data_IF_583387779477
#
_entry.id   IF_583387779477
#
_cell.length_a   1.000
_cell.length_b   1.000
_cell.length_c   1.000
_cell.angle_alpha   90.00
_cell.angle_beta   90.00
_cell.angle_gamma   90.00
#
_symmetry.space_group_name_H-M   'P 1'
#
loop_
_entity.id
_entity.type
_entity.pdbx_description
1 polymer ?
#
# COMPACT_ATOMS: atom_id res chain seq x y z
N UNK A 1 -4.85 -2.49 2.32
CA UNK A 1 -5.16 -1.30 2.38
C UNK A 1 -4.81 -1.13 0.74
N UNK A 2 -5.20 -0.24 -0.32
CA UNK A 2 -4.81 -0.53 -1.77
C UNK A 2 -3.63 0.67 -2.22
N UNK A 3 -2.42 0.38 -2.63
CA UNK A 3 -1.39 0.65 -2.50
C UNK A 3 -1.28 2.28 -3.58
N UNK A 4 -2.59 2.52 -4.14
CA UNK A 4 -2.39 3.77 -5.49
C UNK A 4 -3.94 4.31 -4.18
N UNK A 5 -4.94 3.89 -3.43
CA UNK A 5 -5.20 4.72 -2.56
C UNK A 5 -4.43 5.11 -1.55
N UNK A 6 -3.24 4.87 -1.08
CA UNK A 6 -2.19 5.02 -0.05
C UNK A 6 -0.62 5.92 -0.69
N UNK A 7 -1.22 6.31 -2.17
CA UNK A 7 -0.36 7.18 -2.64
C UNK A 7 -1.33 8.06 -3.15
N UNK A 8 -2.65 8.37 -3.23
CA UNK A 8 -3.89 9.20 -3.09
C UNK A 8 -3.57 10.10 -1.70
N UNK A 9 -3.47 9.15 -0.83
CA UNK A 9 -3.50 10.15 0.87
C UNK A 9 -2.20 10.11 0.75
N UNK A 10 -1.23 10.75 0.27
CA UNK A 10 0.11 10.70 0.22
C UNK A 10 0.59 11.67 -0.50
N UNK A 11 -0.32 12.37 -1.27
CA UNK A 11 0.24 13.36 -2.57
C UNK A 11 1.54 14.78 -2.12
N UNK A 12 1.92 15.14 -0.69
CA UNK A 12 2.54 15.77 -0.38
C UNK A 12 3.80 15.15 0.09
N UNK A 13 4.07 13.95 -0.39
CA UNK A 13 5.33 12.84 0.07
C UNK A 13 5.90 12.03 -1.48
N UNK A 14 6.73 12.40 -2.04
CA UNK A 14 7.09 12.02 -3.58
C UNK A 14 7.73 10.36 -3.25
N UNK A 15 6.19 9.34 -3.35
CA UNK A 15 6.54 8.19 -3.30
C UNK A 15 6.12 7.00 -4.76
N UNK A 16 6.57 6.21 -4.67
CA UNK A 16 6.35 5.08 -5.74
C UNK A 16 5.51 3.55 -5.30
N UNK A 17 4.49 3.27 -6.12
CA UNK A 17 4.15 2.13 -5.82
C UNK A 17 4.42 1.02 -7.12
N UNK A 18 4.16 -0.38 -7.20
CA UNK A 18 4.80 -1.13 -8.00
C UNK A 18 5.70 -1.18 -7.95
N UNK A 19 6.53 -1.53 -9.43
CA UNK A 19 7.53 -1.81 -10.49
C UNK A 19 8.00 -1.00 -10.98
N UNK A 20 8.66 0.77 -9.94
CA UNK A 20 9.16 1.77 -9.94
C UNK A 20 8.84 2.97 -11.34
N UNK A 21 8.51 2.93 -12.59
CA UNK A 21 8.27 3.39 -13.63
C UNK A 21 7.11 2.94 -14.61
N UNK A 22 5.63 2.01 -14.18
CA UNK A 22 4.84 2.25 -15.24
C UNK A 22 3.50 3.12 -15.45
N UNK A 23 3.66 3.31 -16.66
CA UNK A 23 3.17 4.29 -17.12
C UNK A 23 1.85 3.69 -17.69
N UNK A 24 1.69 2.83 -17.71
CA UNK A 24 0.05 2.54 -18.44
C UNK A 24 -0.34 1.06 -17.88
N UNK A 25 0.17 0.02 -17.28
CA UNK A 25 -1.01 -0.88 -16.82
C UNK A 25 -0.15 -1.15 -15.18
N UNK A 26 -1.03 -1.18 -14.73
CA UNK A 26 -1.30 -1.55 -13.07
C UNK A 26 -0.80 -3.02 -12.44
N UNK A 27 0.07 -3.42 -13.14
CA UNK A 27 1.44 -4.68 -12.81
C UNK A 27 1.80 -4.97 -11.21
N UNK A 28 1.26 -5.87 -10.46
CA UNK A 28 2.11 -6.07 -9.37
C UNK A 28 3.34 -5.82 -9.77
N UNK A 29 4.61 -5.64 -9.07
CA UNK A 29 6.32 -5.58 -8.95
C UNK A 29 6.49 -7.07 -9.35
N UNK A 30 6.99 -7.54 -10.10
CA UNK A 30 7.79 -8.65 -10.58
C UNK A 30 8.50 -9.29 -9.80
N UNK A 31 9.35 -8.44 -8.97
CA UNK A 31 10.36 -8.46 -7.94
C UNK A 31 9.75 -9.25 -7.11
N UNK A 32 8.47 -8.39 -6.00
CA UNK A 32 7.54 -9.19 -5.51
C UNK A 32 6.53 -9.95 -5.77
N UNK A 33 6.49 -10.54 -6.64
CA UNK A 33 5.90 -11.84 -7.15
C UNK A 33 7.39 -12.88 -7.71
N UNK A 34 8.48 -12.33 -8.02
CA UNK A 34 9.81 -13.42 -7.96
C UNK A 34 9.71 -13.98 -6.58
N UNK A 35 9.89 -13.08 -5.62
CA UNK A 35 9.88 -13.19 -4.03
C UNK A 35 8.72 -14.24 -3.28
N UNK A 36 7.66 -14.70 -4.20
CA UNK A 36 6.33 -15.35 -3.29
C UNK A 36 5.58 -14.57 -2.84
N UNK A 37 5.61 -13.20 -2.77
CA UNK A 37 4.48 -12.34 -2.33
C UNK A 37 3.61 -12.57 -3.23
N UNK A 38 1.88 -12.71 -2.45
CA UNK A 38 0.62 -12.59 -3.05
C UNK A 38 0.65 -11.85 -3.94
N UNK A 39 -0.66 -11.61 -4.58
CA UNK A 39 -0.69 -10.20 -5.49
C UNK A 39 -1.28 -9.20 -4.50
N UNK A 40 -2.27 -9.51 -3.87
CA UNK A 40 -3.04 -8.56 -3.37
C UNK A 40 -2.21 -8.11 -2.07
N UNK A 41 -0.71 -8.46 -1.72
CA UNK A 41 0.52 -8.47 -1.14
C UNK A 41 1.25 -7.53 -1.98
N UNK A 42 1.60 -7.75 -3.13
CA UNK A 42 2.29 -6.73 -4.20
C UNK A 42 1.51 -5.60 -4.39
N UNK A 43 0.07 -5.25 -4.79
CA UNK A 43 -0.59 -4.01 -5.27
C UNK A 43 -0.52 -3.29 -4.16
N UNK A 44 -0.40 -4.21 -2.80
CA UNK A 44 -0.21 -3.00 -1.20
C UNK A 44 0.70 -2.55 -0.78
N UNK A 45 1.94 -2.93 -1.65
CA UNK A 45 3.29 -2.16 -1.66
C UNK A 45 3.50 -0.77 -2.03
N UNK A 46 4.11 -0.12 -0.95
CA UNK A 46 4.81 0.89 -1.00
C UNK A 46 6.65 1.14 -0.66
N UNK A 47 7.03 1.53 -1.85
CA UNK A 47 8.45 1.91 -1.77
C UNK A 47 8.95 3.26 -1.63
N UNK A 48 10.13 3.80 -0.27
CA UNK A 48 10.21 4.75 -0.41
C UNK A 48 11.53 4.83 -0.05
N UNK A 49 12.36 6.19 -1.17
CA UNK A 49 13.84 5.91 -1.02
C UNK A 49 14.21 6.95 -0.70
N UNK A 50 15.35 7.01 0.34
CA UNK A 50 15.40 8.16 0.86
C UNK A 50 16.82 8.25 0.18
N UNK A 51 17.08 10.11 0.13
CA UNK A 51 18.37 10.49 -0.36
C UNK A 51 19.56 11.11 0.15
N UNK A 52 20.27 11.50 0.67
CA UNK A 52 21.61 12.54 0.63
C UNK A 52 20.94 13.67 1.49
N UNK A 53 19.91 14.18 1.09
CA UNK A 53 18.98 15.46 1.53
C UNK A 53 17.80 15.47 2.41
N UNK A 54 17.56 13.96 2.31
CA UNK A 54 16.41 14.09 3.77
C UNK A 54 16.62 14.33 4.89
N UNK A 55 15.76 14.67 5.44
CA UNK A 55 15.96 15.72 7.15
C UNK A 55 15.09 14.21 8.00
N UNK A 56 15.20 13.94 8.91
CA UNK A 56 14.71 13.76 10.63
C UNK A 56 13.36 13.89 10.22
N UNK A 57 13.12 15.15 10.32
CA UNK A 57 11.78 15.83 10.69
C UNK A 57 11.27 15.43 9.33
N UNK A 58 11.17 15.42 8.19
CA UNK A 58 10.74 14.79 6.86
C UNK A 58 10.47 13.35 6.77
N UNK A 59 11.32 12.67 7.24
CA UNK A 59 11.11 11.18 8.10
C UNK A 59 9.83 11.16 9.05
N UNK A 60 9.60 11.66 10.03
CA UNK A 60 9.08 12.06 10.82
C UNK A 60 7.34 12.40 10.57
N UNK A 61 7.49 13.53 9.64
CA UNK A 61 6.43 13.46 9.04
C UNK A 61 6.06 12.74 8.02
N UNK A 62 6.88 12.24 7.35
CA UNK A 62 6.42 11.28 6.68
C UNK A 62 5.90 9.64 6.92
N UNK A 63 6.19 9.70 8.28
CA UNK A 63 5.33 8.18 9.37
C UNK A 63 4.11 8.85 9.64
N UNK A 64 4.04 9.91 10.24
CA UNK A 64 2.70 10.67 10.55
C UNK A 64 1.72 10.73 9.62
N UNK A 65 2.15 10.94 8.38
CA UNK A 65 1.10 10.98 7.41
C UNK A 65 0.54 9.52 7.33
N UNK A 66 1.80 8.47 7.10
CA UNK A 66 1.43 7.14 6.93
C UNK A 66 0.26 6.33 7.30
N UNK A 67 0.64 6.59 8.64
CA UNK A 67 -0.01 6.19 9.98
C UNK A 67 -1.45 6.76 9.88
N UNK A 68 -1.76 8.40 9.28
CA UNK A 68 -2.79 8.83 9.26
C UNK A 68 -3.60 8.35 7.89
N UNK A 69 -2.72 8.30 6.18
CA UNK A 69 -3.62 7.80 5.60
C UNK A 69 -4.20 6.39 5.49
N UNK A 70 -3.21 5.38 6.38
CA UNK A 70 -3.90 4.13 6.43
C UNK A 70 -4.92 3.58 7.61
N UNK A 71 -4.60 4.40 8.53
CA UNK A 71 -5.85 4.07 9.27
C UNK A 71 -6.88 4.48 9.00
N UNK A 72 -7.45 5.57 8.26
CA UNK A 72 -8.68 6.38 7.46
C UNK A 72 -8.66 5.09 6.61
N UNK A 73 -7.45 4.96 5.86
CA UNK A 73 -8.31 3.43 4.39
C UNK A 73 -8.74 2.50 5.08
N UNK A 74 -8.25 1.99 6.31
CA UNK A 74 -8.35 0.85 7.12
C UNK A 74 -10.00 1.17 7.42
N UNK A 75 -10.25 2.19 8.35
CA UNK A 75 -11.70 2.07 8.78
C UNK A 75 -12.66 2.47 7.81
N UNK A 76 -12.32 2.30 6.58
CA UNK A 76 -13.84 2.55 5.51
C UNK A 76 -13.42 1.08 4.84
N UNK A 77 -12.62 0.16 5.35
CA UNK A 77 -12.30 -1.17 4.37
C UNK A 77 -13.19 -2.15 4.98
N UNK A 78 -14.39 -2.88 4.39
CA UNK A 78 -14.74 -3.96 5.20
C UNK A 78 -14.15 -5.23 5.49
N UNK A 79 -13.06 -5.43 4.40
CA UNK A 79 -11.87 -6.55 4.48
C UNK A 79 -11.33 -6.38 5.52
N UNK A 80 -11.09 -5.22 6.02
CA UNK A 80 -10.12 -5.12 7.33
C UNK A 80 -11.15 -4.89 8.88
N UNK A 81 -12.40 -5.18 8.70
CA UNK A 81 -13.21 -5.24 9.70
C UNK A 81 -13.72 -6.77 9.52
N UNK A 82 -13.21 -7.00 8.60
CA UNK A 82 -13.68 -8.91 8.74
C UNK A 82 -12.03 -9.76 9.30
N UNK A 83 -11.43 -8.94 9.12
CA UNK A 83 -9.96 -9.43 9.72
C UNK A 83 -9.91 -9.16 11.11
N UNK A 84 -10.24 -8.19 11.69
CA UNK A 84 -10.40 -7.79 13.11
C UNK A 84 -11.43 -9.14 13.91
N UNK A 85 -12.03 -9.07 13.10
CA UNK A 85 -13.22 -10.35 13.66
C UNK A 85 -12.46 -11.63 13.65
N UNK A 86 -11.52 -11.99 13.07
CA UNK A 86 -10.84 -13.15 13.03
C UNK A 86 -11.13 -13.94 11.52
N UNK A 87 -11.81 -13.49 11.09
CA UNK A 87 -12.17 -13.93 9.30
C UNK A 87 -10.96 -14.16 8.70
N UNK A 88 -10.47 -15.19 8.07
CA UNK A 88 -9.94 -15.79 7.34
C UNK A 88 -10.24 -14.91 6.03
N UNK A 89 -10.08 -14.00 5.26
CA UNK A 89 -10.23 -13.32 3.99
C UNK A 89 -10.22 -14.17 2.52
N UNK A 90 -9.04 -14.83 2.92
CA UNK A 90 -8.62 -15.87 1.89
C UNK A 90 -9.69 -17.05 2.03
N UNK A 91 -10.79 -17.42 2.74
CA UNK A 91 -11.92 -18.05 2.91
C UNK A 91 -13.06 -17.71 2.14
N UNK A 92 -12.78 -16.18 2.02
CA UNK A 92 -14.08 -15.43 1.46
C UNK A 92 -14.82 -15.90 0.09
N UNK A 93 -15.35 -16.31 -0.56
CA UNK A 93 -16.22 -16.87 -2.27
C UNK A 93 -16.45 -15.14 -2.52
N UNK A 94 -15.87 -14.63 -3.36
CA UNK A 94 -16.02 -13.34 -3.54
C UNK A 94 -17.12 -13.59 -4.70
N UNK A 95 -18.22 -12.81 -4.80
CA UNK A 95 -18.74 -12.71 -6.27
C UNK A 95 -18.11 -11.74 -7.47
N UNK A 96 -17.27 -12.73 -8.17
CA UNK A 96 -17.05 -12.02 -9.37
C UNK A 96 -17.70 -11.29 -10.15
N UNK A 97 -17.43 -9.63 -10.64
CA UNK A 97 -17.78 -9.46 -11.08
C UNK A 97 -16.58 -8.94 -12.71
#
# INVERSE_FOLDING_TARGET
VEGEALLMGLKEIALSSGSACTSSTLEPSYILRALGVGSDLAHSSIRFSLGRFNTEEEITTTIRRVKEAVSRLRDMSPLYEMAKEGIDIKSVQWSSH
#
